data_IF_572910191004
#
_entry.id   IF_572910191004
#
_cell.length_a   1.000
_cell.length_b   1.000
_cell.length_c   1.000
_cell.angle_alpha   90.00
_cell.angle_beta   90.00
_cell.angle_gamma   90.00
#
_symmetry.space_group_name_H-M   'P 1'
#
loop_
_entity.id
_entity.type
_entity.pdbx_description
1 polymer ?
#
# COMPACT_ATOMS: atom_id res chain seq x y z
N UNK A 1 -4.56 26.78 56.21
CA UNK A 1 -5.54 26.39 56.30
C UNK A 1 -5.92 25.68 54.93
N UNK A 2 -5.27 24.67 54.17
CA UNK A 2 -5.75 23.71 53.20
C UNK A 2 -7.27 22.92 53.54
N UNK A 3 -7.99 22.97 52.86
CA UNK A 3 -9.53 22.21 52.74
C UNK A 3 -9.12 20.87 53.18
N UNK A 4 -10.11 20.32 53.81
CA UNK A 4 -9.97 18.73 54.50
C UNK A 4 -10.23 17.79 53.22
N UNK A 5 -11.08 18.32 52.37
CA UNK A 5 -11.79 17.77 51.18
C UNK A 5 -11.73 18.22 49.87
N UNK A 6 -10.97 17.73 48.76
CA UNK A 6 -11.15 17.80 47.50
C UNK A 6 -12.68 17.14 46.83
N UNK A 7 -12.78 18.00 46.24
CA UNK A 7 -14.36 17.67 45.82
C UNK A 7 -13.52 16.24 44.42
N UNK A 8 -14.74 15.47 44.64
CA UNK A 8 -14.49 13.82 43.55
C UNK A 8 -14.09 14.63 42.56
N UNK A 9 -13.57 14.45 41.47
CA UNK A 9 -12.74 14.66 40.10
C UNK A 9 -13.17 13.76 39.50
N UNK A 10 -13.15 13.41 38.24
CA UNK A 10 -13.15 12.30 37.64
C UNK A 10 -12.51 13.06 36.07
N UNK A 11 -11.84 12.79 35.27
CA UNK A 11 -11.11 12.66 33.67
C UNK A 11 -12.14 13.70 32.93
N UNK A 12 -11.98 14.59 32.40
CA UNK A 12 -13.05 15.97 31.88
C UNK A 12 -13.12 14.85 30.22
N UNK A 13 -14.53 15.25 29.66
CA UNK A 13 -15.43 14.76 28.34
C UNK A 13 -13.68 14.66 27.45
N UNK A 14 -13.73 14.39 26.23
CA UNK A 14 -12.81 15.18 25.05
C UNK A 14 -13.48 15.99 24.55
N UNK A 15 -12.51 16.97 24.51
CA UNK A 15 -12.82 18.52 23.58
C UNK A 15 -13.78 18.40 22.73
N UNK A 16 -14.74 19.24 22.68
CA UNK A 16 -15.65 19.12 21.32
C UNK A 16 -14.99 19.49 20.31
N UNK A 17 -15.57 19.50 19.12
CA UNK A 17 -15.43 20.06 17.57
C UNK A 17 -13.70 20.19 17.31
N UNK A 18 -13.09 18.69 16.88
CA UNK A 18 -11.74 18.73 16.21
C UNK A 18 -12.09 19.79 14.90
N UNK A 19 -10.90 20.96 15.00
CA UNK A 19 -10.70 21.71 13.55
C UNK A 19 -9.15 21.77 13.12
N UNK A 20 -9.09 21.36 12.22
CA UNK A 20 -7.36 21.60 11.46
C UNK A 20 -7.48 22.82 9.92
N UNK A 21 -5.90 23.28 10.74
CA UNK A 21 -6.23 24.39 9.61
C UNK A 21 -4.88 24.51 9.42
N UNK A 22 -4.09 24.27 7.91
CA UNK A 22 -3.11 24.75 7.58
C UNK A 22 -2.10 25.63 8.11
N UNK A 23 -1.46 25.96 8.53
CA UNK A 23 -0.75 27.39 9.10
C UNK A 23 0.51 27.21 8.47
N UNK A 24 0.84 26.05 7.58
CA UNK A 24 2.31 26.67 6.55
C UNK A 24 2.47 25.16 6.07
N UNK A 25 3.40 25.42 4.61
CA UNK A 25 4.42 23.75 4.27
C UNK A 25 4.52 22.57 5.40
N UNK A 26 4.89 23.25 6.94
CA UNK A 26 5.41 22.32 8.02
C UNK A 26 4.07 22.43 9.16
N UNK A 27 3.31 23.27 9.18
CA UNK A 27 2.68 23.51 10.46
C UNK A 27 0.95 23.01 9.89
N UNK A 28 0.52 22.99 11.19
CA UNK A 28 -1.12 23.04 11.48
C UNK A 28 -1.10 23.40 12.14
N UNK A 29 -2.48 23.93 12.38
CA UNK A 29 -3.46 24.97 13.61
C UNK A 29 -4.14 24.02 14.00
N UNK A 30 -4.19 23.84 15.29
CA UNK A 30 -5.51 23.01 15.68
C UNK A 30 -6.41 23.36 16.61
N UNK A 31 -7.44 23.40 16.17
CA UNK A 31 -8.60 23.85 16.99
C UNK A 31 -9.38 23.73 17.62
N UNK A 32 -9.96 23.00 19.01
CA UNK A 32 -10.84 22.65 19.50
C UNK A 32 -11.78 23.36 20.47
N UNK A 33 -12.88 23.21 20.44
CA UNK A 33 -13.80 23.85 21.49
C UNK A 33 -13.78 23.09 22.87
N UNK A 34 -14.58 23.72 23.74
CA UNK A 34 -14.37 23.49 24.94
C UNK A 34 -15.08 22.07 25.65
N UNK A 35 -14.74 21.40 26.41
CA UNK A 35 -15.47 19.89 26.99
C UNK A 35 -16.65 20.14 27.75
N UNK A 36 -17.38 19.28 27.01
CA UNK A 36 -18.72 19.14 27.96
C UNK A 36 -18.86 19.35 29.14
N UNK A 37 -18.12 18.48 29.49
CA UNK A 37 -18.01 18.11 31.20
C UNK A 37 -16.62 18.61 31.87
N UNK A 38 -15.79 19.14 32.46
CA UNK A 38 -14.54 19.43 32.85
C UNK A 38 -14.80 18.09 33.76
N UNK A 39 -15.37 17.66 34.49
CA UNK A 39 -15.17 15.92 35.53
C UNK A 39 -15.04 16.86 36.95
N UNK A 40 -15.44 17.99 37.01
CA UNK A 40 -15.62 18.73 38.35
C UNK A 40 -14.00 19.43 38.58
N UNK A 41 -13.30 19.61 37.68
CA UNK A 41 -12.25 20.95 37.81
C UNK A 41 -11.58 21.08 36.47
N UNK A 42 -10.77 22.11 36.72
CA UNK A 42 -10.70 22.93 35.79
C UNK A 42 -9.85 22.11 35.01
N UNK A 43 -10.52 22.78 33.16
CA UNK A 43 -8.90 21.92 32.18
C UNK A 43 -8.10 22.84 32.29
N UNK A 44 -6.87 22.50 32.33
CA UNK A 44 -5.80 23.43 31.90
C UNK A 44 -4.80 23.36 30.60
N UNK A 45 -5.08 21.75 30.12
CA UNK A 45 -4.47 21.43 28.70
C UNK A 45 -5.47 20.55 28.33
N UNK A 46 -4.80 20.39 26.96
CA UNK A 46 -5.71 19.39 26.51
C UNK A 46 -4.08 18.03 25.84
N UNK A 47 -4.58 16.92 25.50
CA UNK A 47 -3.32 15.99 24.88
C UNK A 47 -4.13 16.07 23.65
N UNK A 48 -2.83 17.10 22.77
CA UNK A 48 -2.52 16.53 21.03
C UNK A 48 -2.20 15.15 21.03
N UNK A 49 -2.56 14.39 20.33
CA UNK A 49 -2.31 13.48 19.95
C UNK A 49 -2.75 13.17 18.18
N UNK A 50 -0.89 12.50 17.31
CA UNK A 50 -1.24 12.47 16.37
C UNK A 50 -0.61 11.40 16.15
N UNK A 51 -1.09 10.76 14.38
CA UNK A 51 -0.31 9.75 14.12
C UNK A 51 0.18 10.20 13.08
N UNK A 52 1.47 9.25 12.56
CA UNK A 52 2.08 9.54 11.22
C UNK A 52 1.25 8.65 10.31
N UNK A 53 0.57 9.07 9.40
CA UNK A 53 0.39 8.43 8.42
C UNK A 53 1.17 7.87 7.32
N UNK A 54 0.71 6.01 6.81
CA UNK A 54 1.55 5.97 5.64
C UNK A 54 3.11 5.69 6.28
N UNK A 55 3.91 4.88 4.94
CA UNK A 55 5.09 3.63 4.91
C UNK A 55 6.09 4.24 6.19
N UNK A 56 6.38 5.30 6.51
CA UNK A 56 7.45 6.00 7.33
C UNK A 56 6.79 5.67 8.85
N UNK A 57 5.44 6.21 9.26
CA UNK A 57 4.91 6.09 10.13
C UNK A 57 4.90 4.98 10.68
N UNK A 58 4.25 3.85 9.71
CA UNK A 58 4.44 2.22 9.87
C UNK A 58 5.99 1.17 10.41
N UNK A 59 6.96 2.05 10.06
CA UNK A 59 8.54 1.87 10.18
C UNK A 59 9.33 2.25 11.29
N UNK A 60 8.48 3.26 11.32
CA UNK A 60 8.77 4.14 12.83
C UNK A 60 7.90 3.33 14.28
N UNK A 61 7.46 2.48 14.08
CA UNK A 61 6.46 1.48 14.58
C UNK A 61 5.02 1.83 15.21
N UNK A 62 4.33 3.02 14.19
CA UNK A 62 2.98 3.17 14.31
C UNK A 62 2.68 2.06 14.15
N UNK A 63 1.09 2.37 14.66
CA UNK A 63 -0.10 1.03 15.07
C UNK A 63 -0.35 0.74 13.82
N UNK A 64 -0.26 1.43 12.71
CA UNK A 64 -1.25 1.54 11.60
C UNK A 64 -0.60 2.33 10.37
N UNK A 65 -0.33 1.78 9.09
CA UNK A 65 -0.46 2.98 8.04
C UNK A 65 -1.83 3.30 7.56
N UNK A 66 -2.07 4.20 8.11
CA UNK A 66 -3.72 4.51 7.69
C UNK A 66 -4.03 4.73 6.03
N UNK A 67 -3.36 5.47 5.51
CA UNK A 67 -2.88 5.70 4.09
C UNK A 67 -1.83 5.26 3.15
N UNK A 68 -1.52 4.24 2.49
CA UNK A 68 -0.25 4.50 1.72
C UNK A 68 -0.38 4.70 0.35
N UNK A 69 -0.10 5.11 -0.84
CA UNK A 69 0.59 5.45 -2.41
C UNK A 69 1.32 4.34 -2.63
N UNK A 70 2.13 3.88 -1.83
CA UNK A 70 3.38 3.29 -2.07
C UNK A 70 3.61 1.95 -1.25
N UNK A 71 4.46 0.81 -1.84
CA UNK A 71 4.23 -0.38 -0.91
C UNK A 71 5.75 -0.30 -0.50
N UNK A 72 5.87 -0.54 1.24
CA UNK A 72 7.16 -1.24 1.40
C UNK A 72 7.34 -2.27 2.53
N UNK A 73 8.79 -3.02 1.46
CA UNK A 73 9.05 -4.33 1.73
C UNK A 73 10.15 -4.42 2.73
N UNK A 74 10.32 -5.11 3.92
CA UNK A 74 11.11 -5.59 5.13
C UNK A 74 12.21 -6.60 4.31
N UNK A 75 13.95 -6.11 4.29
CA UNK A 75 14.63 -7.11 4.67
C UNK A 75 14.96 -7.39 5.50
N UNK A 76 15.13 -8.57 6.39
CA UNK A 76 16.10 -8.73 7.70
C UNK A 76 16.77 -9.45 8.18
N UNK A 77 17.89 -9.52 8.03
CA UNK A 77 19.06 -10.14 8.95
C UNK A 77 18.90 -10.19 10.13
N UNK A 78 19.17 -11.31 11.27
CA UNK A 78 19.27 -11.40 12.33
C UNK A 78 20.02 -12.74 12.47
N UNK A 79 21.06 -12.44 13.54
CA UNK A 79 22.01 -13.30 14.12
C UNK A 79 21.53 -13.31 15.94
N UNK A 80 22.28 -14.37 16.92
CA UNK A 80 21.95 -14.46 18.18
C UNK A 80 23.44 -14.10 18.62
N UNK A 81 24.49 -13.92 17.84
CA UNK A 81 25.62 -12.96 18.05
C UNK A 81 26.24 -12.22 17.04
N UNK A 82 27.33 -11.58 17.20
CA UNK A 82 27.98 -10.54 16.45
C UNK A 82 29.15 -11.39 15.49
N UNK A 83 28.57 -12.78 14.80
CA UNK A 83 29.07 -13.93 13.93
C UNK A 83 28.71 -13.72 12.57
N UNK A 84 27.44 -12.86 12.12
CA UNK A 84 26.77 -12.77 10.87
C UNK A 84 27.80 -12.41 9.60
N UNK A 85 27.85 -13.61 8.91
CA UNK A 85 29.12 -12.92 8.36
C UNK A 85 28.49 -13.47 6.83
N UNK A 86 29.13 -12.88 5.46
CA UNK A 86 28.81 -13.22 4.18
C UNK A 86 27.95 -12.25 3.18
N UNK A 87 27.39 -13.07 2.50
CA UNK A 87 26.14 -12.31 1.53
C UNK A 87 25.30 -13.42 1.42
N UNK A 88 23.90 -12.43 1.01
CA UNK A 88 22.59 -12.53 0.45
C UNK A 88 22.63 -12.33 -0.93
N UNK A 89 21.42 -12.85 -1.56
CA UNK A 89 21.02 -12.25 -2.48
C UNK A 89 19.05 -11.97 -2.30
N UNK A 90 18.96 -11.31 -3.60
CA UNK A 90 17.42 -10.64 -3.33
C UNK A 90 16.76 -11.04 -4.71
N UNK A 91 15.48 -11.91 -5.08
CA UNK A 91 15.08 -11.54 -6.09
C UNK A 91 13.19 -10.64 -6.05
N UNK A 92 13.05 -9.89 -7.01
CA UNK A 92 11.73 -9.80 -7.59
C UNK A 92 11.35 -10.53 -8.65
N UNK A 93 10.45 -10.96 -8.51
CA UNK A 93 9.54 -12.07 -9.32
C UNK A 93 10.94 -13.14 -9.95
N UNK A 94 11.69 -13.17 -10.93
CA UNK A 94 12.30 -14.35 -11.71
C UNK A 94 13.63 -13.40 -12.09
N UNK A 95 14.15 -12.21 -11.10
CA UNK A 95 15.36 -11.52 -11.62
C UNK A 95 15.77 -11.61 -10.02
N UNK A 96 16.96 -11.56 -9.69
CA UNK A 96 18.19 -11.60 -8.79
C UNK A 96 19.11 -10.84 -9.09
N UNK A 97 19.32 -10.25 -7.67
CA UNK A 97 20.58 -9.54 -7.55
C UNK A 97 21.75 -10.38 -7.81
N UNK A 98 23.23 -9.24 -7.52
CA UNK A 98 24.05 -10.43 -7.43
C UNK A 98 24.27 -10.04 -6.06
N UNK A 99 25.46 -11.12 -5.13
CA UNK A 99 25.58 -11.20 -4.13
C UNK A 99 26.10 -9.70 -2.86
N UNK A 100 24.55 -9.83 -2.37
CA UNK A 100 25.28 -8.24 -1.37
C UNK A 100 25.65 -8.93 -0.12
N UNK A 101 26.32 -8.20 0.20
CA UNK A 101 27.16 -8.28 1.86
C UNK A 101 25.63 -8.30 3.15
N UNK A 102 25.95 -9.02 4.16
CA UNK A 102 25.47 -9.42 5.20
C UNK A 102 24.74 -7.92 5.91
N UNK A 103 25.84 -7.14 5.84
CA UNK A 103 26.31 -5.62 6.38
C UNK A 103 26.07 -4.42 5.28
N UNK A 104 25.54 -5.43 3.60
CA UNK A 104 25.15 -4.30 2.88
C UNK A 104 24.52 -2.72 3.44
N UNK A 105 24.97 -1.75 3.09
CA UNK A 105 24.44 -0.25 3.12
C UNK A 105 23.11 0.18 2.11
N UNK A 106 22.17 1.07 2.41
CA UNK A 106 20.88 1.21 1.75
C UNK A 106 21.20 1.19 0.17
N UNK A 107 21.99 2.18 -0.01
CA UNK A 107 22.50 2.68 -1.35
C UNK A 107 22.80 1.36 -1.91
N UNK A 108 23.64 0.76 -1.47
CA UNK A 108 24.10 -1.32 -2.19
C UNK A 108 23.19 -1.75 -2.45
N UNK A 109 21.74 -1.97 -1.62
CA UNK A 109 20.50 -2.72 -1.99
C UNK A 109 20.09 -1.50 -2.84
N UNK A 110 19.81 -0.62 -2.73
CA UNK A 110 19.12 0.13 -3.56
C UNK A 110 19.48 -0.08 -5.00
N UNK A 111 20.67 0.42 -5.72
CA UNK A 111 21.74 0.32 -6.21
C UNK A 111 21.34 -1.25 -7.09
N UNK A 112 21.78 -2.49 -6.60
CA UNK A 112 21.66 -3.73 -6.63
C UNK A 112 19.64 -4.14 -7.44
N UNK A 113 19.00 -3.71 -6.48
CA UNK A 113 17.30 -3.92 -6.72
C UNK A 113 16.85 -3.00 -8.48
N UNK A 114 17.46 -1.90 -8.09
CA UNK A 114 17.17 -1.24 -9.19
C UNK A 114 17.86 -1.71 -11.08
N UNK A 115 18.76 -2.03 -10.76
CA UNK A 115 19.28 -2.83 -11.83
C UNK A 115 18.65 -4.21 -12.27
N UNK A 116 17.51 -4.15 -11.47
CA UNK A 116 16.52 -5.17 -12.19
C UNK A 116 15.83 -5.01 -12.77
N UNK A 117 15.62 -5.24 -13.83
CA UNK A 117 14.71 -4.34 -15.07
C UNK A 117 12.74 -4.45 -14.35
N UNK A 118 12.40 -5.26 -13.74
CA UNK A 118 11.03 -5.15 -12.98
C UNK A 118 10.73 -4.31 -12.24
N UNK A 119 11.84 -3.67 -11.40
CA UNK A 119 11.61 -3.47 -9.74
C UNK A 119 11.55 -1.94 -10.06
N UNK A 120 12.52 -1.06 -11.04
CA UNK A 120 11.95 0.35 -11.16
C UNK A 120 12.80 1.33 -10.10
N UNK A 121 11.97 2.44 -9.95
CA UNK A 121 12.68 3.28 -8.74
C UNK A 121 12.58 2.90 -6.93
N UNK A 122 13.39 3.06 -6.61
CA UNK A 122 13.25 2.24 -5.09
C UNK A 122 13.85 3.21 -3.91
N UNK A 123 13.18 3.52 -2.98
CA UNK A 123 14.10 4.29 -1.46
C UNK A 123 14.01 2.90 -0.79
N UNK A 124 15.62 3.02 -0.24
CA UNK A 124 16.08 1.87 0.95
C UNK A 124 16.51 2.53 2.03
N UNK A 125 15.86 2.33 2.63
CA UNK A 125 16.74 2.80 4.08
C UNK A 125 17.00 1.28 5.31
N UNK A 126 17.94 1.48 6.27
CA UNK A 126 18.52 0.68 6.75
C UNK A 126 18.81 1.30 8.26
N UNK A 127 18.13 0.10 9.07
CA UNK A 127 18.96 0.32 10.78
C UNK A 127 19.54 -1.23 11.06
N UNK A 128 20.08 -1.29 12.53
CA UNK A 128 20.14 -2.45 12.89
C UNK A 128 18.95 -2.96 13.56
N UNK A 129 18.84 -4.48 13.68
CA UNK A 129 18.02 -5.21 14.41
C UNK A 129 18.96 -6.27 15.07
N UNK A 130 19.09 -6.34 16.64
CA UNK A 130 19.89 -6.93 17.23
C UNK A 130 21.19 -7.36 16.29
N UNK A 131 22.43 -7.99 16.16
CA UNK A 131 23.27 -8.40 15.65
C UNK A 131 23.30 -8.22 14.08
N UNK A 132 22.62 -8.15 13.09
CA UNK A 132 21.81 -8.22 12.11
C UNK A 132 21.17 -6.72 11.75
N UNK A 133 20.31 -6.67 10.44
CA UNK A 133 20.34 -5.41 9.39
C UNK A 133 18.62 -5.24 9.44
N UNK A 134 17.63 -4.50 9.12
CA UNK A 134 16.51 -4.01 8.34
C UNK A 134 16.43 -3.34 7.76
N UNK A 135 16.51 -3.74 6.28
CA UNK A 135 16.47 -2.76 4.97
C UNK A 135 14.94 -2.62 4.85
N UNK A 136 14.61 -1.39 4.63
CA UNK A 136 13.18 -1.14 4.31
C UNK A 136 13.26 -0.55 2.87
N UNK A 137 12.56 -1.06 1.66
CA UNK A 137 12.65 -0.89 0.26
C UNK A 137 11.24 -0.33 -0.05
N UNK A 138 11.17 0.63 -0.20
CA UNK A 138 9.90 1.90 -0.78
C UNK A 138 9.86 1.74 -2.28
N UNK A 139 8.84 1.21 -2.51
CA UNK A 139 8.58 1.28 -4.36
C UNK A 139 8.45 2.65 -4.76
N UNK A 140 9.35 3.04 -5.20
CA UNK A 140 8.79 4.72 -5.21
C UNK A 140 7.48 4.58 -6.72
N UNK A 141 8.44 4.15 -8.01
CA UNK A 141 7.36 3.87 -9.04
C UNK A 141 7.76 2.38 -9.61
N UNK A 142 7.33 1.31 -9.92
CA UNK A 142 7.36 -0.05 -10.52
C UNK A 142 7.80 0.65 -12.43
N UNK A 143 8.96 0.11 -12.63
CA UNK A 143 10.06 -0.26 -13.79
C UNK A 143 8.88 -0.33 -14.59
N UNK A 144 7.80 0.34 -15.61
CA UNK A 144 6.94 0.13 -16.53
C UNK A 144 5.69 -0.38 -16.17
N UNK A 145 5.59 -0.39 -14.52
CA UNK A 145 3.92 -0.43 -14.10
C UNK A 145 3.31 0.62 -13.21
N UNK A 146 2.78 1.82 -14.38
CA UNK A 146 1.96 1.99 -13.81
C UNK A 146 0.39 1.52 -13.90
N UNK A 147 0.66 0.06 -14.15
CA UNK A 147 -0.34 -0.84 -14.57
C UNK A 147 -0.79 -1.49 -13.41
N UNK A 148 0.57 -1.59 -12.48
CA UNK A 148 0.11 -2.40 -11.15
C UNK A 148 -0.64 -2.39 -10.38
N UNK A 149 -2.22 -3.19 -10.48
CA UNK A 149 -3.29 -3.31 -9.84
C UNK A 149 -3.55 -3.67 -8.10
N UNK A 150 -2.66 -4.12 -7.94
CA UNK A 150 -2.75 -4.30 -6.57
C UNK A 150 -1.36 -4.55 -5.71
N UNK A 151 -1.32 -5.57 -5.20
CA UNK A 151 0.16 -5.90 -4.07
C UNK A 151 1.26 -6.13 -5.35
N UNK A 152 2.39 -5.20 -4.59
CA UNK A 152 3.70 -5.89 -6.05
C UNK A 152 4.23 -7.72 -5.14
N UNK A 153 5.18 -8.25 -5.98
CA UNK A 153 5.32 -9.60 -5.95
C UNK A 153 6.19 -9.37 -4.80
N UNK A 154 5.98 -10.20 -3.89
CA UNK A 154 6.93 -9.87 -2.23
C UNK A 154 8.54 -10.17 -2.71
N UNK A 155 9.15 -9.05 -2.09
CA UNK A 155 11.07 -9.89 -2.28
C UNK A 155 10.88 -11.01 -2.07
N UNK A 156 11.82 -11.58 -2.34
CA UNK A 156 12.48 -13.09 -1.82
C UNK A 156 13.56 -13.24 -1.42
N UNK A 157 14.23 -13.68 -0.97
CA UNK A 157 16.01 -14.02 -0.36
C UNK A 157 16.45 -15.18 -0.58
N UNK A 158 17.78 -15.14 -0.79
CA UNK A 158 18.26 -16.58 -0.66
C UNK A 158 19.56 -16.40 -0.41
N UNK A 159 20.31 -17.07 0.57
CA UNK A 159 21.50 -16.79 1.46
C UNK A 159 22.15 -18.44 0.62
N UNK A 160 22.04 -18.49 -0.58
CA UNK A 160 22.30 -19.86 -1.01
C UNK A 160 23.41 -19.53 -2.23
N UNK A 161 24.21 -19.91 -2.75
CA UNK A 161 25.35 -19.40 -3.74
C UNK A 161 24.62 -20.00 -5.14
N UNK A 162 24.05 -21.00 -5.18
CA UNK A 162 23.42 -21.46 -6.90
C UNK A 162 22.10 -21.63 -6.98
N UNK A 163 21.42 -21.09 -6.03
CA UNK A 163 19.82 -20.84 -5.99
C UNK A 163 19.37 -20.02 -6.96
N UNK A 164 18.42 -20.41 -8.22
CA UNK A 164 17.99 -19.97 -9.32
C UNK A 164 16.61 -18.96 -7.97
N UNK A 165 16.21 -17.94 -8.82
CA UNK A 165 15.64 -16.63 -8.41
C UNK A 165 14.19 -17.42 -7.79
N UNK A 166 13.55 -18.21 -8.53
CA UNK A 166 12.17 -18.58 -8.53
C UNK A 166 12.14 -19.88 -7.37
N UNK A 167 13.57 -19.90 -6.59
CA UNK A 167 13.51 -21.31 -5.16
C UNK A 167 14.22 -20.25 -4.17
N UNK A 168 14.09 -18.77 -4.31
CA UNK A 168 14.33 -17.99 -3.12
C UNK A 168 12.84 -17.85 -2.17
N UNK A 169 13.21 -18.01 -1.03
CA UNK A 169 12.05 -17.99 0.30
C UNK A 169 11.64 -16.82 0.63
N UNK A 170 10.57 -16.25 0.95
CA UNK A 170 10.17 -15.56 2.05
C UNK A 170 10.79 -15.53 3.97
N UNK A 171 11.22 -16.65 4.24
CA UNK A 171 12.03 -17.18 5.33
C UNK A 171 13.10 -17.93 4.87
N UNK A 172 14.20 -18.05 5.33
CA UNK A 172 15.82 -18.56 5.51
C UNK A 172 16.52 -18.70 6.68
N UNK A 173 15.96 -20.15 6.71
CA UNK A 173 16.61 -20.58 8.29
C UNK A 173 18.23 -20.48 7.81
N UNK A 174 19.38 -19.73 8.64
CA UNK A 174 20.04 -20.44 8.00
C UNK A 174 20.87 -21.50 8.85
N UNK A 175 21.31 -22.48 8.10
CA UNK A 175 22.10 -24.05 8.56
C UNK A 175 23.78 -23.13 9.38
N UNK A 176 23.96 -23.71 10.38
CA UNK A 176 24.86 -23.54 10.88
C UNK A 176 26.20 -24.77 9.84
N UNK A 177 26.95 -24.18 9.17
CA UNK A 177 27.97 -24.63 8.10
C UNK A 177 28.56 -26.02 8.40
N UNK A 178 27.64 -27.17 7.64
CA UNK A 178 27.64 -28.11 7.42
C UNK A 178 28.77 -28.57 6.73
N UNK A 179 29.93 -29.52 7.52
CA UNK A 179 30.97 -29.98 7.24
C UNK A 179 31.56 -30.78 5.83
N UNK A 180 30.31 -31.09 5.71
CA UNK A 180 30.26 -32.51 4.78
C UNK A 180 30.25 -32.49 3.41
N UNK A 181 30.41 -31.11 3.46
CA UNK A 181 30.72 -30.70 1.46
C UNK A 181 29.90 -31.16 0.28
N UNK A 182 28.43 -30.97 1.05
CA UNK A 182 27.39 -31.41 0.58
C UNK A 182 26.94 -29.68 -0.32
N UNK A 183 26.77 -29.95 -1.65
CA UNK A 183 26.52 -28.56 -2.39
C UNK A 183 25.11 -27.73 -2.34
N UNK A 184 25.13 -27.13 -1.21
CA UNK A 184 24.61 -25.74 -0.66
C UNK A 184 25.17 -25.57 0.16
N UNK A 185 26.32 -25.31 0.38
CA UNK A 185 27.11 -23.90 0.76
C UNK A 185 26.46 -22.63 1.00
N UNK A 186 25.90 -22.26 2.12
CA UNK A 186 25.13 -21.05 2.81
C UNK A 186 26.09 -19.80 2.17
N UNK A 187 25.93 -19.09 1.82
CA UNK A 187 27.00 -18.22 1.57
C UNK A 187 26.51 -16.76 2.42
N UNK A 188 25.73 -16.65 3.47
CA UNK A 188 25.76 -16.19 4.93
C UNK A 188 25.62 -17.33 6.20
N UNK A 189 26.21 -16.79 7.00
CA UNK A 189 26.68 -17.90 8.31
C UNK A 189 25.99 -16.85 9.73
N UNK A 190 25.85 -17.30 10.92
CA UNK A 190 25.78 -17.18 12.26
C UNK A 190 25.46 -17.74 12.66
N UNK A 191 25.51 -17.28 14.33
CA UNK A 191 24.51 -18.28 15.13
C UNK A 191 22.81 -17.96 15.15
N UNK A 192 22.57 -18.97 15.57
CA UNK A 192 20.51 -18.90 15.15
C UNK A 192 20.81 -17.82 14.26
N UNK A 193 21.04 -18.08 12.96
CA UNK A 193 20.79 -16.60 12.11
C UNK A 193 19.62 -17.00 10.90
N UNK A 194 18.57 -16.04 10.98
CA UNK A 194 17.78 -16.11 10.13
C UNK A 194 17.79 -14.68 8.66
N UNK A 195 17.12 -15.12 7.67
CA UNK A 195 17.01 -14.20 6.29
C UNK A 195 15.27 -13.85 6.16
N UNK A 196 15.01 -13.08 6.57
CA UNK A 196 13.50 -12.78 5.83
C UNK A 196 12.97 -11.91 4.91
N UNK A 197 12.04 -12.08 4.29
CA UNK A 197 11.30 -11.16 3.72
C UNK A 197 9.99 -10.88 4.19
N UNK A 198 9.34 -9.58 4.31
CA UNK A 198 7.93 -9.54 4.44
C UNK A 198 7.38 -7.99 4.13
N UNK A 199 6.09 -7.81 3.55
CA UNK A 199 5.55 -6.96 3.10
C UNK A 199 4.85 -6.08 4.43
N UNK A 200 5.42 -4.77 4.55
CA UNK A 200 4.88 -3.84 5.99
C UNK A 200 4.21 -2.97 5.68
N UNK A 201 3.77 -2.64 4.46
CA UNK A 201 3.09 -1.88 4.04
C UNK A 201 2.26 -2.32 2.37
N UNK A 202 1.13 -2.45 2.35
CA UNK A 202 0.80 -2.65 1.01
C UNK A 202 0.76 -1.48 0.09
N UNK A 203 0.84 -1.68 -1.15
CA UNK A 203 0.15 -0.12 -1.89
C UNK A 203 -1.00 -0.26 -2.09
N UNK A 204 -1.72 1.43 -1.98
CA UNK A 204 -2.73 1.70 -1.73
C UNK A 204 -3.43 1.00 -0.53
N UNK A 205 -2.87 0.84 0.41
CA UNK A 205 -3.38 0.62 2.14
C UNK A 205 -4.10 1.84 2.43
N UNK A 206 -5.34 1.20 2.79
CA UNK A 206 -6.21 1.93 3.48
C UNK A 206 -7.63 3.03 2.50
N UNK A 207 -6.97 3.38 1.33
CA UNK A 207 -7.78 3.91 0.29
C UNK A 207 -9.21 3.01 0.11
N UNK A 208 -10.00 3.51 -0.41
CA UNK A 208 -11.10 2.98 -0.84
C UNK A 208 -10.77 2.59 -2.54
N UNK A 209 -11.44 1.50 -2.79
CA UNK A 209 -10.80 -0.05 -3.79
C UNK A 209 -12.36 -0.21 -4.62
N UNK A 210 -12.17 0.12 -5.75
CA UNK A 210 -13.35 -0.30 -6.09
C UNK A 210 -13.08 -1.06 -7.38
N UNK A 211 -13.97 -2.16 -8.41
CA UNK A 211 -14.03 -2.51 -9.41
C UNK A 211 -14.85 -2.57 -10.21
N UNK A 212 -15.13 -2.19 -11.69
CA UNK A 212 -15.89 -1.79 -12.56
C UNK A 212 -16.11 -2.69 -13.69
N UNK A 213 -16.58 -3.77 -14.00
CA UNK A 213 -16.66 -5.13 -15.14
C UNK A 213 -17.33 -4.31 -16.19
N UNK A 214 -16.88 -4.10 -17.06
CA UNK A 214 -17.80 -3.48 -18.71
C UNK A 214 -18.02 -5.22 -19.31
N UNK A 215 -18.90 -5.86 -19.57
CA UNK A 215 -18.85 -6.86 -19.95
C UNK A 215 -19.51 -7.70 -21.25
N UNK A 216 -20.12 -8.46 -21.81
CA UNK A 216 -20.54 -9.03 -22.51
C UNK A 216 -20.54 -10.59 -22.87
N UNK A 217 -21.45 -11.48 -22.21
CA UNK A 217 -21.45 -13.08 -22.34
C UNK A 217 -21.48 -13.94 -23.54
N UNK A 218 -20.61 -14.36 -23.90
CA UNK A 218 -20.24 -15.50 -25.28
C UNK A 218 -20.39 -14.54 -26.02
N UNK A 219 -19.61 -13.10 -26.62
CA UNK A 219 -19.98 -12.30 -27.23
C UNK A 219 -18.55 -11.13 -27.39
N UNK A 220 -18.71 -10.51 -28.13
CA UNK A 220 -17.72 -8.99 -28.09
C UNK A 220 -18.49 -7.75 -27.57
N UNK A 221 -18.02 -7.23 -26.53
CA UNK A 221 -18.42 -5.94 -26.10
C UNK A 221 -18.61 -4.92 -26.85
N UNK A 222 -19.43 -3.81 -27.19
CA UNK A 222 -19.41 -3.01 -28.37
C UNK A 222 -19.97 -1.60 -27.62
N UNK A 223 -19.95 -0.68 -28.46
CA UNK A 223 -20.82 0.78 -28.05
C UNK A 223 -20.19 1.21 -26.92
N UNK A 224 -20.57 2.01 -25.94
CA UNK A 224 -19.85 2.64 -24.97
C UNK A 224 -20.70 2.69 -23.54
N UNK A 225 -20.37 3.46 -22.63
CA UNK A 225 -20.71 3.16 -21.60
C UNK A 225 -20.51 4.85 -20.47
N UNK A 226 -21.41 5.02 -19.56
CA UNK A 226 -20.76 6.48 -18.34
C UNK A 226 -20.75 5.96 -16.89
N UNK A 227 -19.72 6.15 -16.37
CA UNK A 227 -19.64 6.01 -14.84
C UNK A 227 -20.43 6.71 -14.28
N UNK A 228 -21.05 7.05 -12.96
CA UNK A 228 -21.84 8.10 -12.39
C UNK A 228 -21.12 8.07 -11.18
N UNK A 229 -20.49 9.01 -10.14
CA UNK A 229 -20.14 9.37 -8.86
C UNK A 229 -21.34 10.00 -7.90
N UNK A 230 -21.72 9.70 -7.08
CA UNK A 230 -22.45 10.15 -6.24
C UNK A 230 -21.78 11.22 -5.28
N UNK A 231 -21.91 12.37 -5.68
CA UNK A 231 -21.00 13.67 -5.10
C UNK A 231 -21.87 14.38 -4.01
N UNK A 232 -21.24 15.10 -3.32
CA UNK A 232 -21.70 16.12 -2.14
C UNK A 232 -22.76 16.71 -3.25
N UNK A 233 -22.53 17.35 -4.06
CA UNK A 233 -23.42 18.45 -4.84
C UNK A 233 -24.61 17.38 -5.50
N UNK A 234 -24.36 16.42 -5.80
CA UNK A 234 -25.44 15.34 -6.80
C UNK A 234 -24.82 14.42 -7.15
N UNK A 235 -25.61 13.88 -7.97
CA UNK A 235 -24.95 12.41 -9.22
C UNK A 235 -24.31 13.25 -10.23
N UNK A 236 -23.15 13.02 -10.59
CA UNK A 236 -22.56 13.59 -11.95
C UNK A 236 -22.25 12.18 -12.49
N UNK A 237 -22.26 12.25 -13.88
CA UNK A 237 -21.71 11.35 -14.79
C UNK A 237 -20.99 11.88 -15.65
N UNK A 238 -19.46 10.70 -16.02
CA UNK A 238 -18.59 11.06 -17.35
C UNK A 238 -19.26 11.01 -18.55
N UNK A 239 -18.60 11.50 -19.61
CA UNK A 239 -18.84 11.60 -20.86
C UNK A 239 -18.81 9.52 -21.30
N UNK A 240 -19.57 9.66 -22.22
CA UNK A 240 -20.04 8.31 -22.42
C UNK A 240 -17.91 7.65 -22.82
N UNK A 241 -17.42 6.50 -22.16
CA UNK A 241 -16.59 5.88 -22.45
C UNK A 241 -16.55 4.43 -23.34
N UNK A 242 -15.70 4.17 -24.19
CA UNK A 242 -16.19 3.39 -25.28
C UNK A 242 -16.10 1.82 -24.64
N UNK A 243 -16.60 1.10 -24.86
CA UNK A 243 -16.50 -0.15 -24.22
C UNK A 243 -15.57 -1.17 -23.80
N UNK A 244 -14.27 -0.67 -24.87
CA UNK A 244 -13.13 -1.01 -24.94
C UNK A 244 -11.73 0.25 -24.31
N UNK A 245 -12.65 1.49 -23.73
CA UNK A 245 -11.50 2.50 -23.25
C UNK A 245 -10.30 1.71 -22.43
N UNK A 246 -9.30 2.97 -22.37
CA UNK A 246 -8.44 2.48 -21.24
C UNK A 246 -7.76 3.08 -19.76
N UNK A 247 -7.66 2.35 -19.11
CA UNK A 247 -7.33 3.18 -18.08
C UNK A 247 -7.15 4.62 -17.63
N UNK A 248 -6.02 4.85 -18.87
CA UNK A 248 -5.90 6.68 -18.60
C UNK A 248 -7.14 7.14 -18.87
N UNK A 249 -8.03 7.11 -19.93
CA UNK A 249 -9.22 7.55 -20.67
C UNK A 249 -10.47 7.08 -19.04
N UNK A 250 -10.19 6.05 -18.67
CA UNK A 250 -11.60 6.32 -17.55
C UNK A 250 -10.94 7.17 -16.44
N UNK A 251 -9.94 7.08 -16.31
CA UNK A 251 -9.19 7.95 -14.85
C UNK A 251 -9.75 9.47 -15.21
N UNK A 252 -9.11 9.50 -16.67
CA UNK A 252 -9.31 11.08 -16.94
C UNK A 252 -11.13 11.62 -16.84
N UNK A 253 -11.62 10.82 -17.32
CA UNK A 253 -13.50 10.86 -17.73
C UNK A 253 -13.61 10.67 -15.70
N UNK A 254 -13.15 10.29 -15.08
CA UNK A 254 -13.97 10.54 -13.95
C UNK A 254 -12.95 11.42 -12.80
N UNK A 255 -11.76 11.89 -13.21
CA UNK A 255 -11.42 12.85 -12.42
C UNK A 255 -11.91 14.41 -13.03
N UNK A 256 -12.44 14.36 -14.22
CA UNK A 256 -13.21 15.30 -14.66
C UNK A 256 -14.54 15.54 -14.42
N UNK A 257 -14.98 14.67 -13.42
CA UNK A 257 -16.59 14.81 -12.82
C UNK A 257 -16.12 14.83 -11.27
N UNK A 258 -14.57 15.65 -10.85
CA UNK A 258 -14.67 15.59 -9.42
C UNK A 258 -14.40 14.40 -8.22
N UNK A 259 -13.95 13.22 -8.82
CA UNK A 259 -14.00 12.37 -7.70
C UNK A 259 -12.47 12.91 -7.20
N UNK A 260 -11.83 13.40 -7.77
CA UNK A 260 -10.39 13.39 -6.80
C UNK A 260 -9.37 12.61 -7.51
N UNK A 261 -8.18 12.90 -7.12
CA UNK A 261 -6.92 12.07 -7.80
C UNK A 261 -7.45 10.62 -7.58
N UNK A 262 -7.55 10.00 -8.48
CA UNK A 262 -7.24 8.48 -9.17
C UNK A 262 -6.34 7.93 -9.13
N UNK A 263 -5.91 6.38 -9.11
CA UNK A 263 -5.37 5.33 -9.77
C UNK A 263 -6.46 4.40 -10.18
N UNK A 264 -6.42 4.42 -11.40
CA UNK A 264 -6.96 3.41 -12.29
C UNK A 264 -6.29 2.51 -13.46
N UNK A 265 -6.22 1.31 -13.25
CA UNK A 265 -5.73 0.55 -14.27
C UNK A 265 -6.57 -0.44 -14.79
N UNK A 266 -6.43 -1.55 -15.71
CA UNK A 266 -7.52 -1.97 -16.53
C UNK A 266 -7.07 -3.14 -17.24
N UNK A 267 -7.44 -4.42 -16.44
CA UNK A 267 -7.25 -5.48 -17.44
C UNK A 267 -7.84 -6.41 -17.97
N UNK A 268 -7.45 -7.40 -19.17
CA UNK A 268 -8.57 -8.51 -19.97
C UNK A 268 -9.45 -8.92 -18.95
N UNK A 269 -10.60 -9.25 -19.08
CA UNK A 269 -11.51 -10.38 -18.08
C UNK A 269 -12.23 -10.58 -19.49
N UNK A 270 -12.46 -12.19 -18.48
CA UNK A 270 -13.20 -13.50 -19.42
C UNK A 270 -14.23 -13.20 -20.21
N UNK A 271 -15.35 -12.39 -19.79
CA UNK A 271 -16.42 -11.61 -20.42
C UNK A 271 -15.94 -9.77 -20.80
N UNK A 272 -14.81 -9.67 -20.91
CA UNK A 272 -14.85 -7.69 -21.01
C UNK A 272 -13.68 -7.49 -20.53
N UNK A 273 -13.92 -5.84 -20.10
CA UNK A 273 -12.62 -5.45 -19.35
C UNK A 273 -12.98 -5.00 -18.21
N UNK A 274 -12.20 -5.11 -17.16
CA UNK A 274 -12.27 -4.72 -15.59
C UNK A 274 -11.21 -3.79 -15.36
N UNK A 275 -11.72 -2.99 -14.79
CA UNK A 275 -11.22 -1.47 -14.20
C UNK A 275 -10.92 -1.45 -12.76
N UNK A 276 -9.90 -0.94 -12.05
CA UNK A 276 -9.55 -1.17 -10.78
C UNK A 276 -9.39 0.49 -10.49
N UNK A 277 -10.33 0.86 -9.25
CA UNK A 277 -10.31 2.12 -9.19
C UNK A 277 -10.17 1.83 -8.15
N UNK A 278 -8.87 3.05 -7.53
CA UNK A 278 -8.39 3.52 -5.87
C UNK A 278 -8.62 4.91 -6.02
N UNK A 279 -9.48 5.00 -5.01
CA UNK A 279 -9.94 6.91 -4.67
C UNK A 279 -8.29 7.13 -3.66
N UNK A 280 -7.86 8.06 -3.82
CA UNK A 280 -6.50 8.47 -3.40
C UNK A 280 -6.27 10.24 -2.79
N UNK A 281 -7.79 10.72 -3.18
CA UNK A 281 -7.97 12.13 -2.09
C UNK A 281 -9.45 11.78 -1.37
N UNK A 282 -10.27 10.74 -1.30
CA UNK A 282 -11.27 10.31 -0.82
C UNK A 282 -10.71 9.68 0.08
N UNK A 283 -10.73 9.62 1.21
CA UNK A 283 -10.33 9.22 2.22
C UNK A 283 -11.85 8.91 3.45
N UNK A 284 -11.85 7.52 4.01
CA UNK A 284 -12.88 6.78 4.42
C UNK A 284 -13.92 6.30 3.41
N UNK A 285 -15.14 5.75 3.48
CA UNK A 285 -15.53 5.24 2.69
C UNK A 285 -16.29 5.88 1.52
N UNK A 286 -16.02 5.83 0.55
CA UNK A 286 -16.62 6.26 -1.30
C UNK A 286 -17.63 5.23 -1.38
N UNK A 287 -19.19 5.69 -1.72
CA UNK A 287 -20.10 5.03 -2.24
C UNK A 287 -20.09 4.20 -3.73
N UNK A 288 -20.56 3.08 -3.98
CA UNK A 288 -20.23 2.61 -5.02
C UNK A 288 -20.62 3.60 -6.38
N UNK A 289 -19.71 3.15 -7.51
CA UNK A 289 -20.02 4.00 -8.04
C UNK A 289 -21.02 3.44 -9.32
N UNK A 290 -22.23 4.00 -10.30
CA UNK A 290 -23.19 4.08 -10.54
C UNK A 290 -22.30 3.85 -12.26
N UNK A 291 -23.29 2.86 -13.04
CA UNK A 291 -22.82 2.84 -14.31
C UNK A 291 -24.32 2.73 -15.53
N UNK A 292 -24.19 3.68 -16.24
CA UNK A 292 -25.26 3.41 -17.40
C UNK A 292 -24.56 3.57 -18.96
N UNK A 293 -25.15 2.09 -18.76
CA UNK A 293 -24.99 0.75 -19.84
C UNK A 293 -25.80 0.77 -20.77
N UNK A 294 -26.48 1.61 -20.91
CA UNK A 294 -27.42 1.32 -21.92
C UNK A 294 -27.34 1.71 -23.26
N UNK A 295 -26.02 1.83 -23.60
CA UNK A 295 -25.54 2.15 -25.16
C UNK A 295 -24.62 0.71 -25.39
N UNK A 296 -24.32 -0.02 -24.46
CA UNK A 296 -23.49 -1.42 -24.88
C UNK A 296 -24.49 -2.27 -25.40
N UNK A 297 -23.65 -2.91 -26.46
CA UNK A 297 -23.98 -4.03 -27.12
C UNK A 297 -23.33 -4.80 -27.56
N UNK A 298 -24.04 -6.22 -27.83
CA UNK A 298 -22.85 -7.21 -28.06
C UNK A 298 -23.15 -7.14 -29.41
N UNK A 299 -21.70 -8.41 -29.76
CA UNK A 299 -21.47 -8.57 -31.30
C UNK A 299 -20.86 -9.76 -31.40
N UNK A 300 -21.17 -10.82 -32.41
CA UNK A 300 -22.05 -10.90 -33.14
C UNK A 300 -23.61 -11.01 -32.51
N UNK A 301 -23.02 -11.93 -31.33
CA UNK A 301 -24.63 -12.11 -30.97
C UNK A 301 -25.71 -11.02 -30.05
N UNK A 302 -26.32 -10.58 -30.62
CA UNK A 302 -26.75 -9.26 -30.55
C UNK A 302 -27.86 -9.41 -29.29
N UNK A 303 -28.20 -11.00 -28.90
CA UNK A 303 -29.36 -11.45 -27.53
C UNK A 303 -28.15 -11.85 -26.38
N UNK A 304 -26.95 -11.82 -26.44
CA UNK A 304 -25.99 -11.58 -25.60
C UNK A 304 -26.53 -10.73 -24.54
N UNK A 305 -26.41 -11.02 -23.06
CA UNK A 305 -26.30 -10.12 -22.17
C UNK A 305 -24.45 -9.09 -21.61
N UNK A 306 -25.08 -7.80 -21.92
CA UNK A 306 -24.39 -6.87 -21.46
C UNK A 306 -24.39 -6.28 -20.63
N UNK A 307 -23.83 -5.10 -19.94
CA UNK A 307 -23.92 -4.51 -18.52
C UNK A 307 -22.70 -4.25 -18.15
N UNK A 308 -22.62 -3.28 -16.85
CA UNK A 308 -21.45 -3.10 -16.24
C UNK A 308 -21.88 -3.22 -14.82
N UNK A 309 -20.71 -3.81 -14.15
CA UNK A 309 -21.08 -4.08 -12.88
C UNK A 309 -19.93 -3.71 -11.92
N UNK A 310 -20.25 -3.18 -10.45
CA UNK A 310 -19.38 -2.28 -9.70
C UNK A 310 -19.60 -2.61 -8.63
N UNK A 311 -18.45 -3.42 -8.09
CA UNK A 311 -18.20 -3.64 -6.71
C UNK A 311 -17.19 -3.26 -5.95
N UNK A 312 -17.31 -2.73 -4.80
CA UNK A 312 -16.55 -2.19 -3.47
C UNK A 312 -15.74 -3.55 -3.28
N UNK A 313 -14.19 -3.17 -3.43
CA UNK A 313 -13.25 -4.10 -2.51
C UNK A 313 -13.02 -3.81 -1.34
N UNK A 314 -12.64 -2.85 -1.64
CA UNK A 314 -12.12 -1.76 -0.36
C UNK A 314 -12.82 -0.83 0.35
N UNK A 315 -14.00 -0.54 1.27
CA UNK A 315 -14.28 0.01 1.73
C UNK A 315 -13.81 2.04 1.61
N UNK A 316 -12.29 1.60 2.35
CA UNK A 316 -11.73 2.76 2.56
C UNK A 316 -11.89 3.32 4.24
N UNK A 317 -10.85 3.13 5.03
CA UNK A 317 -10.81 3.29 6.07
C UNK A 317 -10.76 4.76 6.45
N UNK A 318 -11.88 4.58 7.79
CA UNK A 318 -12.24 6.03 8.22
C UNK A 318 -10.66 6.68 9.64
N UNK A 319 -9.95 7.63 8.82
CA UNK A 319 -9.12 7.66 10.37
C UNK A 319 -9.05 8.14 11.74
#
# INVERSE_FOLDING_TARGET
PEPRFEAPARPPDPPGALNLFAAGRTALQVAFGPSRDEGGAQVTHAKLAWDGVGPRAKIGGGSSSLYSRVEVQRITTYSRYRDLQGSFKLAFENHATGPLPHDAAADVVEEALEALAPVGDVTVTREEVGYGHAWYVTFEAAAGADDWLGDLPSLRVSAMNRSLASNYKLVEELAAATLDGSAAATTMTGTDASLTADTLVHRYDGFCVQTVLAYAKNASLRGSFALKYDSPDGLVATPYLEAGASAAEVKAALEAIGTGELFVGAAQATDGKEYTIVFLERLGTVPPLQADSTRLYASPNKQATTGVAVSVVVAGRVP
#
